data_IF_138733596641
#
_entry.id   IF_138733596641
#
_cell.length_a   1.000
_cell.length_b   1.000
_cell.length_c   1.000
_cell.angle_alpha   90.00
_cell.angle_beta   90.00
_cell.angle_gamma   90.00
#
_symmetry.space_group_name_H-M   'P 1'
#
loop_
_entity.id
_entity.type
_entity.pdbx_description
1 polymer ?
#
# COMPACT_ATOMS: atom_id res chain seq x y z
N UNK A 1 -13.67 12.99 20.08
CA UNK A 1 -12.07 13.24 20.38
C UNK A 1 -11.68 12.68 18.50
N UNK A 2 -11.19 13.37 18.19
CA UNK A 2 -10.47 12.83 16.55
C UNK A 2 -9.70 11.78 17.00
N UNK A 3 -9.62 10.29 16.36
CA UNK A 3 -8.31 10.00 16.59
C UNK A 3 -7.26 10.51 15.58
N UNK A 4 -6.07 10.81 16.02
CA UNK A 4 -5.09 10.75 15.00
C UNK A 4 -5.02 10.35 13.86
N UNK A 5 -4.99 9.71 12.99
CA UNK A 5 -4.56 9.51 11.59
C UNK A 5 -3.22 8.89 11.74
N UNK A 6 -3.00 7.88 12.05
CA UNK A 6 -1.23 7.38 12.11
C UNK A 6 -1.05 6.78 10.61
N UNK A 7 0.06 7.30 10.09
CA UNK A 7 0.76 6.67 8.85
C UNK A 7 1.80 6.18 8.95
N UNK A 8 1.49 5.29 8.31
CA UNK A 8 2.83 4.17 7.79
C UNK A 8 3.21 4.06 6.40
N UNK A 9 4.33 4.38 6.68
CA UNK A 9 5.26 4.21 5.13
C UNK A 9 5.90 3.00 5.14
N UNK A 10 5.47 1.99 4.23
CA UNK A 10 6.21 0.77 3.63
C UNK A 10 7.16 1.05 2.51
N UNK A 11 8.61 0.67 2.01
CA UNK A 11 9.98 0.09 1.28
C UNK A 11 9.37 -0.79 0.87
N UNK A 12 9.25 -1.49 -0.34
CA UNK A 12 9.75 -3.08 -0.74
C UNK A 12 10.42 -2.23 -2.48
N UNK A 13 10.99 -3.48 -2.58
CA UNK A 13 11.78 -3.68 -3.67
C UNK A 13 11.52 -4.86 -4.53
N UNK A 14 13.06 -5.68 -5.42
CA UNK A 14 12.86 -7.12 -5.76
C UNK A 14 12.06 -8.12 -4.80
N UNK A 15 10.83 -8.53 -5.31
CA UNK A 15 10.30 -9.54 -4.56
C UNK A 15 9.62 -9.33 -3.14
N UNK A 16 9.25 -8.00 -2.93
CA UNK A 16 9.00 -7.48 -2.29
C UNK A 16 6.84 -7.55 -2.28
N UNK A 17 6.70 -7.52 -3.16
CA UNK A 17 5.39 -7.28 -3.83
C UNK A 17 4.63 -8.66 -2.97
N UNK A 18 5.37 -9.72 -3.07
CA UNK A 18 3.89 -10.81 -2.56
C UNK A 18 3.99 -10.45 -0.94
N UNK A 19 5.28 -10.02 -0.13
CA UNK A 19 5.49 -9.53 1.25
C UNK A 19 4.59 -8.73 1.31
N UNK A 20 3.82 -7.76 0.88
CA UNK A 20 2.85 -6.60 0.53
C UNK A 20 1.65 -7.25 0.67
N UNK A 21 1.40 -8.12 -0.32
CA UNK A 21 0.34 -9.15 -0.75
C UNK A 21 -0.45 -9.54 0.61
N UNK A 22 0.93 -10.11 1.60
CA UNK A 22 0.34 -11.26 2.41
C UNK A 22 0.64 -10.58 3.87
N UNK A 23 1.34 -9.56 3.85
CA UNK A 23 0.93 -8.28 5.47
C UNK A 23 -0.42 -7.53 4.85
N UNK A 24 -0.93 -7.19 3.55
CA UNK A 24 -2.11 -6.82 3.40
C UNK A 24 -3.35 -7.38 3.74
N UNK A 25 -3.24 -8.85 3.55
CA UNK A 25 -4.24 -9.77 3.84
C UNK A 25 -4.43 -10.05 5.05
N UNK A 26 -3.41 -9.62 5.94
CA UNK A 26 -3.35 -10.14 7.21
C UNK A 26 -4.11 -8.25 8.49
N UNK A 27 -3.96 -7.16 7.26
CA UNK A 27 -4.28 -6.14 8.16
C UNK A 27 -5.58 -5.74 7.76
N UNK A 28 -6.48 -5.74 9.38
CA UNK A 28 -8.26 -5.29 9.37
C UNK A 28 -8.30 -3.90 8.89
N UNK A 29 -9.02 -3.45 7.57
CA UNK A 29 -9.19 -2.49 7.05
C UNK A 29 -9.88 -1.14 7.85
N UNK A 30 -10.43 -1.33 9.01
CA UNK A 30 -10.65 -0.88 10.06
C UNK A 30 -9.62 -0.72 11.30
N UNK A 31 -8.53 -0.71 10.71
CA UNK A 31 -7.15 -0.36 11.40
C UNK A 31 -6.65 0.60 12.50
N UNK A 32 -7.36 1.70 11.20
CA UNK A 32 -7.52 3.32 11.69
C UNK A 32 -5.94 3.62 11.55
N UNK A 33 -5.64 2.77 10.37
CA UNK A 33 -4.16 3.31 9.73
C UNK A 33 -4.25 3.77 8.31
N UNK A 34 -3.08 4.43 8.03
CA UNK A 34 -3.08 5.00 6.53
C UNK A 34 -1.92 4.45 5.82
N UNK A 35 -1.55 3.72 4.71
CA UNK A 35 -0.56 3.28 4.39
C UNK A 35 -0.05 3.91 3.29
N UNK A 36 1.28 4.32 3.13
CA UNK A 36 1.84 5.56 2.05
C UNK A 36 3.26 3.49 1.73
N UNK A 37 2.60 3.22 0.18
CA UNK A 37 3.70 1.88 -0.08
C UNK A 37 4.47 2.60 -1.20
N UNK A 38 5.65 2.51 -0.89
CA UNK A 38 6.93 3.24 -2.34
C UNK A 38 7.82 1.97 -2.50
N UNK A 39 7.77 1.71 -3.87
CA UNK A 39 8.47 0.18 -4.45
C UNK A 39 9.40 0.88 -5.49
N UNK A 40 10.63 0.05 -5.69
CA UNK A 40 11.71 0.66 -6.97
C UNK A 40 10.99 0.29 -8.21
N UNK A 41 10.71 0.90 -8.81
CA UNK A 41 9.99 0.68 -10.14
C UNK A 41 11.51 1.23 -11.40
N UNK A 42 11.31 0.65 -12.84
CA UNK A 42 12.69 1.09 -13.47
C UNK A 42 11.56 2.12 -14.41
N UNK A 43 12.58 3.35 -14.47
CA UNK A 43 11.91 4.46 -15.45
C UNK A 43 11.35 3.45 -16.52
N UNK A 44 9.94 4.62 -17.09
CA UNK A 44 9.20 4.54 -17.82
C UNK A 44 8.18 2.96 -18.28
N UNK A 45 8.06 2.26 -16.39
CA UNK A 45 6.88 1.50 -16.12
C UNK A 45 6.21 1.97 -15.58
N UNK A 46 4.56 1.70 -16.02
CA UNK A 46 3.53 1.98 -15.22
C UNK A 46 3.36 0.59 -14.02
N UNK A 47 3.32 1.37 -12.76
CA UNK A 47 3.09 0.37 -11.75
C UNK A 47 1.63 -0.45 -11.91
N UNK A 48 1.60 -1.64 -11.91
CA UNK A 48 0.49 -2.47 -11.11
C UNK A 48 -0.14 -2.75 -10.20
N UNK A 49 0.56 -1.99 -8.68
CA UNK A 49 1.03 -2.45 -7.29
C UNK A 49 -0.31 -1.79 -7.25
N UNK A 50 -1.08 -0.76 -7.09
CA UNK A 50 -2.49 -0.30 -6.50
C UNK A 50 -3.54 -1.38 -6.53
N UNK A 51 -3.41 -2.31 -8.46
CA UNK A 51 -4.64 -3.17 -8.66
C UNK A 51 -3.75 -4.67 -7.94
N UNK A 52 -2.93 -4.66 -7.95
CA UNK A 52 -2.71 -5.69 -7.31
C UNK A 52 -2.86 -6.04 -5.37
N UNK A 53 -1.91 -4.89 -4.76
CA UNK A 53 -2.33 -4.78 -3.36
C UNK A 53 -4.29 -4.28 -3.13
N UNK A 54 -4.61 -4.03 -3.79
CA UNK A 54 -6.28 -4.08 -4.04
C UNK A 54 -6.76 -4.70 -4.00
N UNK A 55 -6.22 -5.91 -4.51
CA UNK A 55 -6.62 -7.34 -4.58
C UNK A 55 -6.95 -8.46 -3.04
N UNK A 56 -5.78 -7.98 -2.60
CA UNK A 56 -5.14 -8.23 -1.38
C UNK A 56 -5.92 -7.74 0.31
N UNK A 57 -6.43 -7.01 -0.05
CA UNK A 57 -7.36 -6.13 1.16
C UNK A 57 -8.45 -5.94 0.71
N UNK A 58 -9.41 -5.03 1.60
CA UNK A 58 -10.83 -4.28 1.88
C UNK A 58 -10.61 -2.94 2.01
N UNK A 59 -9.33 -2.54 2.02
CA UNK A 59 -8.86 -1.19 2.15
C UNK A 59 -8.38 -0.53 0.72
N UNK A 60 -9.45 0.77 0.51
CA UNK A 60 -9.66 1.37 -0.51
C UNK A 60 -7.90 1.41 -1.21
N UNK A 61 -7.44 0.94 -2.34
CA UNK A 61 -6.10 1.52 -2.64
C UNK A 61 -6.26 2.26 -3.97
N UNK A 62 -5.28 3.49 -4.07
CA UNK A 62 -4.77 4.07 -5.27
C UNK A 62 -3.27 4.48 -5.45
N UNK A 63 -3.25 4.95 -6.53
CA UNK A 63 -2.44 5.38 -6.88
C UNK A 63 -1.98 7.17 -6.16
N UNK A 64 -0.64 7.07 -5.18
CA UNK A 64 -0.35 8.76 -5.24
C UNK A 64 -0.59 9.65 -5.84
N UNK A 65 -0.93 10.70 -5.62
CA UNK A 65 -0.92 11.53 -6.83
C UNK A 65 -0.20 13.08 -6.48
N UNK A 66 0.44 13.50 -7.19
CA UNK A 66 0.79 14.94 -6.65
C UNK A 66 -0.28 15.96 -6.48
N UNK A 67 0.15 16.39 -4.78
CA UNK A 67 -0.94 17.50 -4.24
C UNK A 67 -1.32 19.09 -4.44
#
# INVERSE_FOLDING_TARGET
MASDLAIVGLGASAGGVEALEQFFKAVPADSGLAFVVVTHLPPGYESMLAEILGRSTRMPVFHARDG
#
